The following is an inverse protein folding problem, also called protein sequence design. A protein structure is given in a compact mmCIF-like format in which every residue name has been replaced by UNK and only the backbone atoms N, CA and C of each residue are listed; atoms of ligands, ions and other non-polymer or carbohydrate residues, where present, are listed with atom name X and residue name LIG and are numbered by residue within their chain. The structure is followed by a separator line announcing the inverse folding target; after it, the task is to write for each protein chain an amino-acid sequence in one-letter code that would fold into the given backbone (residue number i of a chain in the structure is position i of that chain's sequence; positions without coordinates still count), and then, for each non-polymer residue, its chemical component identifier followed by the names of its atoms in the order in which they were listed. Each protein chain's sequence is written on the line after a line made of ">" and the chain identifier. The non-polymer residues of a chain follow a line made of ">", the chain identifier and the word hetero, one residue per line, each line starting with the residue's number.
data_IF_195706999323
#
_entry.id   IF_195706999323
#
_cell.length_a   1.000
_cell.length_b   1.000
_cell.length_c   1.000
_cell.angle_alpha   90.00
_cell.angle_beta   90.00
_cell.angle_gamma   90.00
#
_symmetry.space_group_name_H-M   'P 1'
#
loop_
_entity.id
_entity.type
_entity.pdbx_description
1 polymer ?
#
# COMPACT_ATOMS: atom_id res chain seq x y z
N UNK A 1 -27.40 -1.70 8.59
CA UNK A 1 -26.06 -0.88 7.85
C UNK A 1 -25.12 -1.60 7.56
N UNK A 2 -24.37 -2.43 8.82
CA UNK A 2 -23.50 -3.17 8.12
C UNK A 2 -23.58 -4.24 6.91
N UNK A 3 -24.89 -4.70 7.16
CA UNK A 3 -25.07 -6.14 5.79
C UNK A 3 -24.77 -5.13 4.21
N UNK A 4 -24.80 -3.79 4.25
CA UNK A 4 -24.91 -3.31 3.20
C UNK A 4 -23.01 -3.04 2.24
N UNK A 5 -22.14 -3.31 3.21
CA UNK A 5 -20.80 -3.46 2.68
C UNK A 5 -20.67 -4.39 1.64
N UNK A 6 -19.51 -3.71 0.55
CA UNK A 6 -19.26 -5.16 -0.09
C UNK A 6 -18.39 -6.02 0.93
N UNK A 7 -17.75 -6.99 0.04
CA UNK A 7 -17.04 -7.99 0.23
C UNK A 7 -15.56 -7.51 0.95
N UNK A 8 -15.52 -6.51 0.00
CA UNK A 8 -14.35 -6.17 -0.74
C UNK A 8 -13.65 -4.86 0.70
N UNK A 9 -15.21 -4.74 0.78
CA UNK A 9 -14.86 -3.21 1.85
C UNK A 9 -14.65 -3.87 3.71
N UNK A 10 -15.05 -5.13 3.46
CA UNK A 10 -15.14 -6.09 4.65
C UNK A 10 -13.64 -6.52 5.07
N UNK A 11 -13.56 -7.27 3.87
CA UNK A 11 -11.74 -7.76 3.68
C UNK A 11 -10.69 -6.58 3.57
N UNK A 12 -11.33 -5.82 3.52
CA UNK A 12 -10.11 -4.56 4.09
C UNK A 12 -10.28 -3.79 5.51
N UNK A 13 -11.35 -4.24 6.27
CA UNK A 13 -11.48 -3.64 7.15
C UNK A 13 -10.99 -4.83 8.55
N UNK A 14 -11.00 -5.92 8.02
CA UNK A 14 -10.20 -7.26 8.78
C UNK A 14 -9.21 -7.48 8.41
N UNK A 15 -8.42 -7.48 7.18
CA UNK A 15 -7.17 -7.03 6.57
C UNK A 15 -6.76 -8.57 6.42
N UNK A 16 -8.14 -9.25 5.87
CA UNK A 16 -8.11 -10.40 5.21
C UNK A 16 -7.93 -10.71 3.55
N UNK A 17 -6.64 -11.42 3.18
CA UNK A 17 -6.09 -11.25 1.97
C UNK A 17 -6.27 -12.48 1.29
N UNK A 18 -6.51 -13.78 1.83
CA UNK A 18 -6.85 -14.86 1.09
C UNK A 18 -8.39 -15.43 1.12
N UNK A 19 -8.75 -16.41 1.04
CA UNK A 19 -9.95 -17.11 0.76
C UNK A 19 -10.07 -17.52 1.76
N UNK A 20 -8.82 -18.64 2.31
CA UNK A 20 -8.68 -19.50 3.59
C UNK A 20 -9.13 -18.43 5.18
N UNK A 21 -9.01 -17.05 4.81
CA UNK A 21 -9.27 -15.72 6.02
C UNK A 21 -10.50 -16.22 6.45
N UNK A 22 -11.69 -16.88 5.49
CA UNK A 22 -12.93 -16.92 5.73
C UNK A 22 -13.46 -18.39 6.12
N UNK A 23 -12.44 -19.12 5.69
CA UNK A 23 -13.12 -20.77 5.97
C UNK A 23 -13.98 -20.65 7.53
N UNK A 24 -15.31 -20.57 7.55
CA UNK A 24 -16.06 -20.85 8.86
C UNK A 24 -16.22 -20.09 8.98
N UNK A 25 -16.18 -18.87 8.73
CA UNK A 25 -16.73 -17.43 9.26
C UNK A 25 -17.52 -16.90 8.43
N UNK A 26 -18.58 -16.17 8.95
CA UNK A 26 -19.09 -14.91 8.83
C UNK A 26 -18.79 -13.98 8.27
N UNK A 27 -18.38 -13.53 7.14
CA UNK A 27 -17.79 -12.02 6.87
C UNK A 27 -18.70 -10.51 7.27
N UNK A 28 -20.01 -10.77 7.87
CA UNK A 28 -20.38 -9.66 8.43
C UNK A 28 -20.25 -9.98 10.18
N UNK A 29 -19.91 -11.36 11.03
CA UNK A 29 -19.97 -10.95 12.10
C UNK A 29 -18.57 -10.21 12.57
N UNK A 30 -19.05 -9.72 13.87
CA UNK A 30 -18.29 -9.07 14.46
C UNK A 30 -16.90 -10.14 15.02
N UNK A 31 -15.87 -9.76 15.20
CA UNK A 31 -14.83 -10.70 15.20
C UNK A 31 -13.27 -9.97 15.25
N UNK A 32 -12.12 -10.64 15.78
CA UNK A 32 -10.65 -9.98 15.28
C UNK A 32 -10.19 -10.78 14.04
N UNK A 33 -9.90 -9.85 13.27
CA UNK A 33 -9.52 -10.94 12.21
C UNK A 33 -8.09 -11.81 12.58
N UNK A 34 -8.47 -13.06 11.25
CA UNK A 34 -7.02 -13.52 11.12
C UNK A 34 -5.60 -12.93 10.94
N UNK A 35 -4.55 -12.49 12.04
CA UNK A 35 -3.49 -12.24 11.66
C UNK A 35 -2.23 -12.64 10.93
N UNK A 36 -3.33 -13.14 9.51
CA UNK A 36 -1.83 -13.93 9.02
C UNK A 36 -1.09 -12.61 8.47
N UNK A 37 0.34 -13.17 8.26
CA UNK A 37 1.85 -12.29 7.88
C UNK A 37 1.62 -12.59 6.53
N UNK A 38 1.35 -12.05 5.62
CA UNK A 38 1.88 -12.53 4.07
C UNK A 38 3.04 -11.76 3.44
N UNK A 39 4.33 -11.95 3.59
CA UNK A 39 5.49 -11.07 3.75
C UNK A 39 5.31 -10.77 1.63
N UNK A 40 6.19 -10.05 1.86
CA UNK A 40 6.20 -9.46 -0.07
C UNK A 40 6.88 -10.54 -0.51
N UNK A 41 6.23 -10.93 -2.09
CA UNK A 41 6.54 -11.59 -2.77
C UNK A 41 8.24 -11.64 -3.29
N UNK A 42 9.12 -12.29 -2.76
CA UNK A 42 10.51 -12.29 -4.03
C UNK A 42 10.80 -12.20 -5.04
N UNK A 43 11.79 -11.61 -5.22
CA UNK A 43 12.00 -11.03 -6.85
C UNK A 43 11.14 -9.75 -7.25
N UNK A 44 10.23 -9.28 -6.57
CA UNK A 44 9.70 -8.63 -6.72
C UNK A 44 9.48 -7.00 -5.94
N UNK A 45 9.91 -5.80 -6.77
CA UNK A 45 10.37 -4.82 -6.65
C UNK A 45 8.81 -3.66 -6.00
N UNK A 46 8.76 -3.62 -4.36
CA UNK A 46 7.78 -3.05 -4.17
C UNK A 46 8.07 -1.63 -3.68
N UNK A 47 6.62 -0.66 -3.75
CA UNK A 47 7.05 0.57 -3.41
C UNK A 47 5.55 1.20 -2.55
N UNK A 48 5.95 2.08 -1.97
CA UNK A 48 5.02 2.40 -0.80
C UNK A 48 4.72 4.12 -1.23
N UNK A 49 3.85 4.61 -2.04
CA UNK A 49 3.13 6.06 -1.63
C UNK A 49 1.62 6.31 -0.68
N UNK A 50 2.18 7.24 0.20
CA UNK A 50 1.61 7.77 1.16
C UNK A 50 1.08 9.24 1.03
N UNK A 51 0.31 9.66 2.04
CA UNK A 51 -0.36 10.92 1.98
C UNK A 51 -0.26 11.14 3.64
N UNK A 52 -0.12 12.44 3.65
CA UNK A 52 -0.36 12.93 5.29
C UNK A 52 -0.69 14.09 5.08
N UNK A 53 -1.90 14.82 5.95
CA UNK A 53 -2.44 15.77 6.26
C UNK A 53 -1.87 17.08 6.81
N UNK A 54 -0.27 16.47 7.59
CA UNK A 54 0.64 17.01 8.31
C UNK A 54 1.54 17.67 7.43
N UNK A 55 2.62 18.35 7.91
CA UNK A 55 3.57 19.30 7.06
C UNK A 55 5.02 18.68 7.32
N UNK A 56 5.75 18.01 6.31
CA UNK A 56 6.94 17.87 6.56
C UNK A 56 7.83 18.41 7.63
N UNK A 57 7.60 19.72 7.38
CA UNK A 57 8.26 20.65 8.37
C UNK A 57 7.53 20.66 10.14
N UNK A 58 6.22 20.03 10.04
CA UNK A 58 5.89 19.93 11.13
C UNK A 58 6.45 19.00 12.32
N UNK A 59 6.08 19.31 13.57
CA UNK A 59 6.27 18.54 14.64
C UNK A 59 6.20 16.81 14.32
N UNK A 60 6.54 16.20 15.08
CA UNK A 60 6.79 14.35 14.93
C UNK A 60 5.08 13.69 14.63
N UNK A 61 4.08 14.73 15.53
CA UNK A 61 3.12 14.28 15.61
C UNK A 61 2.36 14.73 13.87
N UNK A 62 2.51 15.86 13.90
CA UNK A 62 2.21 16.24 12.46
C UNK A 62 2.63 15.21 11.23
N UNK A 63 3.87 15.21 11.33
CA UNK A 63 4.41 14.28 10.22
C UNK A 63 3.85 12.75 10.00
N UNK A 64 3.59 12.36 11.06
CA UNK A 64 3.18 11.20 11.38
C UNK A 64 1.47 11.27 11.26
N UNK A 65 0.45 12.11 10.87
CA UNK A 65 -0.45 12.22 10.90
C UNK A 65 -0.73 11.23 9.31
N UNK A 66 -2.30 10.18 8.98
CA UNK A 66 -2.49 9.99 8.15
C UNK A 66 -2.69 11.34 6.88
N UNK A 67 -3.68 10.32 6.01
CA UNK A 67 -4.04 11.22 5.24
C UNK A 67 -5.72 11.31 5.27
N UNK A 68 -6.07 10.80 6.43
CA UNK A 68 -7.79 11.20 6.69
C UNK A 68 -8.21 9.50 6.64
N UNK A 69 -7.93 9.31 5.70
CA UNK A 69 -8.37 7.67 5.84
C UNK A 69 -7.58 6.25 6.20
N UNK A 70 -6.41 6.81 6.07
CA UNK A 70 -5.21 5.55 6.67
C UNK A 70 -3.71 6.41 7.27
N UNK A 71 -3.91 5.38 8.68
CA UNK A 71 -2.51 6.20 9.46
C UNK A 71 -1.36 5.69 8.58
N UNK A 72 -0.36 7.15 8.67
CA UNK A 72 1.07 7.25 7.60
C UNK A 72 1.56 5.32 8.05
N UNK A 73 1.91 5.18 9.22
CA UNK A 73 2.38 4.12 9.40
C UNK A 73 1.94 2.56 8.52
N UNK A 74 0.81 2.82 8.71
CA UNK A 74 0.09 1.65 7.74
C UNK A 74 -0.22 1.85 6.33
N UNK A 75 -0.29 3.48 5.82
CA UNK A 75 0.52 3.24 4.45
C UNK A 75 1.55 2.85 3.56
N UNK A 76 2.34 2.81 4.82
CA UNK A 76 3.86 2.11 4.52
C UNK A 76 4.01 0.98 4.88
N UNK A 77 3.38 -0.17 5.03
CA UNK A 77 3.73 -1.52 5.58
C UNK A 77 4.09 -1.58 6.73
N UNK A 78 3.92 -0.46 7.89
CA UNK A 78 4.69 -0.43 9.30
C UNK A 78 4.07 -0.76 10.25
N UNK A 79 4.20 -1.92 11.11
CA UNK A 79 3.08 -2.40 12.34
C UNK A 79 3.87 -2.24 13.63
N UNK A 80 3.49 -2.00 14.79
CA UNK A 80 3.57 -2.09 15.72
C UNK A 80 4.55 -3.49 15.95
N UNK A 81 4.44 -4.43 15.83
CA UNK A 81 4.92 -5.73 15.56
C UNK A 81 5.97 -6.21 14.17
N UNK A 82 7.81 -5.99 14.82
CA UNK A 82 8.02 -5.57 13.44
C UNK A 82 8.00 -7.13 12.71
N UNK A 83 7.56 -7.69 13.37
CA UNK A 83 7.24 -9.31 12.19
C UNK A 83 6.09 -8.98 11.47
N UNK A 84 4.96 -8.10 11.83
CA UNK A 84 3.96 -8.11 10.53
C UNK A 84 4.07 -6.92 9.80
N UNK A 85 5.30 -6.19 9.76
CA UNK A 85 6.12 -5.14 9.16
C UNK A 85 6.43 -5.34 7.65
N UNK A 86 6.25 -4.74 6.63
CA UNK A 86 6.35 -5.07 5.35
C UNK A 86 7.45 -5.13 4.88
N UNK A 87 8.43 -4.09 5.54
CA UNK A 87 10.06 -3.84 5.65
C UNK A 87 10.17 -3.37 3.86
N UNK A 88 9.87 -2.36 3.71
CA UNK A 88 10.05 -1.46 2.18
C UNK A 88 11.14 -0.28 2.37
N UNK A 89 11.89 -0.81 1.55
CA UNK A 89 12.91 0.02 1.60
C UNK A 89 12.88 1.67 1.44
N UNK A 90 13.65 2.42 2.14
CA UNK A 90 13.19 3.73 2.34
C UNK A 90 13.28 4.89 1.11
N UNK A 91 13.93 4.20 0.04
CA UNK A 91 14.13 4.77 -1.12
C UNK A 91 12.95 4.30 -2.25
N UNK A 92 12.65 2.85 -1.74
CA UNK A 92 11.06 3.26 -2.31
C UNK A 92 10.01 3.40 -1.73
N UNK A 93 10.22 4.50 -0.87
CA UNK A 93 9.02 5.00 -0.51
C UNK A 93 9.12 6.30 -0.34
N UNK A 94 7.54 6.86 -0.78
CA UNK A 94 7.39 8.65 -0.87
C UNK A 94 6.37 8.97 -0.21
N UNK A 95 6.21 10.21 0.63
CA UNK A 95 5.26 10.89 1.09
C UNK A 95 4.67 12.19 0.55
N UNK A 96 3.89 12.38 0.27
CA UNK A 96 3.28 13.80 0.22
C UNK A 96 2.53 13.98 1.50
N UNK A 97 3.24 15.68 1.64
CA UNK A 97 2.73 16.19 2.94
C UNK A 97 1.82 17.29 2.44
N UNK A 98 0.91 17.91 3.18
CA UNK A 98 -0.43 18.80 3.14
C UNK A 98 -1.04 17.66 2.32
N UNK A 99 -1.61 16.94 1.95
CA UNK A 99 -2.32 16.00 1.36
C UNK A 99 -3.24 15.26 1.95
N UNK A 100 -4.08 14.58 1.28
CA UNK A 100 -5.46 14.18 1.65
C UNK A 100 -5.81 12.99 0.84
N UNK A 101 -5.93 11.42 1.11
CA UNK A 101 -5.67 10.76 0.04
C UNK A 101 -6.48 10.59 -1.27
N UNK A 102 -7.10 11.33 -1.35
CA UNK A 102 -7.60 11.51 -2.79
C UNK A 102 -6.98 12.49 -3.92
N UNK A 103 -5.81 13.44 -2.99
CA UNK A 103 -5.05 14.31 -3.61
C UNK A 103 -3.96 13.25 -4.41
N UNK A 104 -3.60 11.96 -4.03
CA UNK A 104 -2.61 10.97 -4.41
C UNK A 104 -3.13 10.72 -6.25
N UNK A 105 -4.58 10.90 -6.40
CA UNK A 105 -4.94 10.46 -7.75
C UNK A 105 -4.34 11.44 -8.69
N UNK A 106 -4.13 13.24 -8.59
CA UNK A 106 -4.18 13.87 -9.22
C UNK A 106 -2.83 14.70 -8.48
N UNK A 107 -1.82 14.56 -8.33
CA UNK A 107 -0.63 15.04 -7.88
C UNK A 107 0.21 14.56 -9.08
N UNK A 108 1.12 15.83 -9.29
CA UNK A 108 2.04 15.90 -9.87
C UNK A 108 3.56 15.05 -9.23
N UNK A 109 3.39 15.38 -8.45
CA UNK A 109 4.26 15.09 -7.73
C UNK A 109 4.29 13.05 -7.78
N UNK A 110 3.30 12.55 -7.06
CA UNK A 110 3.24 11.12 -7.39
C UNK A 110 3.35 10.94 -9.08
N UNK A 111 2.60 11.03 -9.74
CA UNK A 111 2.79 11.25 -11.08
C UNK A 111 4.80 10.89 -11.34
N UNK A 112 5.01 11.99 -10.92
CA UNK A 112 6.96 12.10 -11.25
C UNK A 112 7.33 10.71 -10.72
N UNK A 113 7.14 10.25 -9.39
CA UNK A 113 7.53 9.50 -8.75
C UNK A 113 7.24 7.95 -9.38
N UNK A 114 6.31 8.13 -9.62
CA UNK A 114 6.21 6.61 -10.52
C UNK A 114 6.49 6.39 -11.45
N UNK A 115 6.60 7.27 -12.49
CA UNK A 115 7.60 7.51 -13.82
C UNK A 115 8.83 7.10 -13.40
N UNK A 116 9.89 8.06 -12.77
CA UNK A 116 10.71 7.50 -12.33
C UNK A 116 11.29 6.20 -11.28
N UNK A 117 10.02 5.43 -10.81
CA UNK A 117 10.10 3.93 -10.45
C UNK A 117 10.21 3.20 -11.42
N UNK A 118 8.81 3.46 -12.34
CA UNK A 118 8.41 2.79 -13.33
C UNK A 118 9.38 2.92 -14.50
N UNK A 119 9.75 3.90 -14.81
CA UNK A 119 9.97 4.72 -16.21
C UNK A 119 11.50 4.28 -16.26
N UNK A 120 12.73 3.64 -15.39
CA UNK A 120 13.81 3.78 -15.34
C UNK A 120 14.63 3.10 -16.84
N UNK A 121 15.88 3.33 -16.91
CA UNK A 121 16.63 3.00 -18.08
C UNK A 121 16.59 1.46 -18.15
N UNK A 122 15.53 1.60 -20.02
CA UNK A 122 15.65 0.78 -20.38
C UNK A 122 15.25 -0.72 -20.55
N UNK A 123 14.17 -0.98 -20.07
CA UNK A 123 13.65 -2.26 -20.44
C UNK A 123 13.37 -1.93 -22.15
N UNK A 124 13.86 -1.65 -23.03
CA UNK A 124 13.79 -2.34 -24.32
C UNK A 124 13.83 -4.34 -24.26
N UNK A 125 12.28 -4.26 -24.55
CA UNK A 125 12.07 -5.40 -25.16
C UNK A 125 12.88 -5.64 -26.27
N UNK A 126 14.15 -6.93 -26.37
CA UNK A 126 14.90 -7.07 -26.93
C UNK A 126 13.99 -8.09 -27.24
N UNK A 127 12.98 -7.57 -28.63
CA UNK A 127 12.55 -8.24 -29.79
C UNK A 127 12.99 -9.40 -29.99
N UNK A 128 13.03 -10.76 -29.39
CA UNK A 128 13.88 -12.03 -30.27
C UNK A 128 13.35 -12.07 -31.51
N UNK A 129 13.65 -11.60 -32.75
CA UNK A 129 13.67 -12.31 -33.53
C UNK A 129 13.38 -13.61 -34.10
N UNK A 130 12.62 -14.43 -34.30
CA UNK A 130 12.20 -15.33 -34.72
C UNK A 130 13.54 -15.72 -35.90
N UNK A 131 14.59 -16.35 -36.13
CA UNK A 131 15.33 -17.07 -37.21
C UNK A 131 14.79 -18.12 -37.57
N UNK A 132 14.38 -17.48 -39.06
CA UNK A 132 13.78 -18.36 -39.88
C UNK A 132 14.93 -19.42 -40.77
N UNK A 133 14.48 -20.58 -40.88
CA UNK A 133 15.49 -21.69 -41.61
C UNK A 133 15.78 -21.10 -42.63
#
# INVERSE_FOLDING_TARGET
>A
LGKLRSAGITDLRHGSLVDEDWVGRDRFAPGEAPSRVLPLPHGVRCYAIAASLGRESGNLKERLLGDGLVPLASALGRHSDPGRSLHIAEDRQWIGYGMNHLDLLDNAGVHARLHQWLGGPGRTRRAQRPSSP
#
